data_IF_497573603356
#
_entry.id   IF_497573603356
#
_cell.length_a   1.000
_cell.length_b   1.000
_cell.length_c   1.000
_cell.angle_alpha   90.00
_cell.angle_beta   90.00
_cell.angle_gamma   90.00
#
_symmetry.space_group_name_H-M   'P 1'
#
loop_
_entity.id
_entity.type
_entity.pdbx_description
1 polymer ?
#
# COMPACT_ATOMS: atom_id res chain seq x y z
N UNK A 1 -24.70 35.23 27.66
CA UNK A 1 -23.73 34.98 26.50
C UNK A 1 -24.43 35.73 24.98
N UNK A 2 -23.81 36.33 24.55
CA UNK A 2 -24.13 37.02 23.28
C UNK A 2 -24.18 35.66 22.29
N UNK A 3 -25.15 35.21 21.56
CA UNK A 3 -25.29 34.26 20.69
C UNK A 3 -24.92 34.13 18.89
N UNK A 4 -24.37 35.59 19.23
CA UNK A 4 -23.61 35.58 18.04
C UNK A 4 -22.25 35.77 18.20
N UNK A 5 -21.67 35.66 19.80
CA UNK A 5 -20.10 35.04 20.09
C UNK A 5 -20.50 33.70 20.17
N UNK A 6 -20.92 32.67 20.39
CA UNK A 6 -21.17 31.60 20.58
C UNK A 6 -21.37 30.89 18.79
N UNK A 7 -21.55 31.44 18.18
CA UNK A 7 -21.89 31.18 16.37
C UNK A 7 -20.15 31.42 15.72
N UNK A 8 -19.72 32.68 16.27
CA UNK A 8 -18.26 32.66 15.98
C UNK A 8 -17.27 32.04 16.15
N UNK A 9 -17.45 31.39 17.88
CA UNK A 9 -16.09 30.46 18.37
C UNK A 9 -16.86 29.11 17.02
N UNK A 10 -18.05 28.39 17.21
CA UNK A 10 -18.38 27.32 16.67
C UNK A 10 -18.15 27.32 15.01
N UNK A 11 -17.38 28.22 14.20
CA UNK A 11 -17.37 28.60 13.22
C UNK A 11 -15.21 28.62 13.32
N UNK A 12 -14.79 28.69 14.48
CA UNK A 12 -13.52 28.53 14.37
C UNK A 12 -12.98 27.20 15.01
N UNK A 13 -13.97 26.47 15.35
CA UNK A 13 -14.05 25.09 15.61
C UNK A 13 -13.67 24.42 14.36
N UNK A 14 -15.10 24.48 13.23
CA UNK A 14 -14.93 24.01 12.45
C UNK A 14 -13.62 23.87 11.28
N UNK A 15 -12.77 24.95 11.15
CA UNK A 15 -11.77 25.27 10.40
C UNK A 15 -10.63 25.11 10.89
N UNK A 16 -10.73 24.53 11.87
CA UNK A 16 -9.14 23.87 12.78
C UNK A 16 -9.56 21.97 12.39
N UNK A 17 -10.19 21.76 11.64
CA UNK A 17 -9.95 20.25 11.25
C UNK A 17 -9.53 20.04 9.73
N UNK A 18 -9.98 20.69 9.21
CA UNK A 18 -8.74 21.33 7.52
C UNK A 18 -7.41 21.30 7.72
N UNK A 19 -6.94 21.97 9.36
CA UNK A 19 -5.42 21.65 9.38
C UNK A 19 -4.88 20.49 10.38
N UNK A 20 -5.44 19.38 10.32
CA UNK A 20 -4.61 18.15 10.78
C UNK A 20 -4.08 18.15 9.30
N UNK A 21 -2.93 18.06 9.98
CA UNK A 21 -1.77 17.93 8.13
C UNK A 21 -1.27 16.42 8.59
N UNK A 22 -1.35 16.05 7.31
CA UNK A 22 0.32 14.85 7.03
C UNK A 22 0.98 13.94 7.54
N UNK A 23 -0.23 13.87 8.73
CA UNK A 23 0.14 12.23 9.11
C UNK A 23 -0.33 11.21 8.40
N UNK A 24 -0.01 10.66 7.30
CA UNK A 24 -0.24 9.96 6.71
C UNK A 24 -0.98 8.35 7.90
N UNK A 25 -1.74 7.65 6.91
CA UNK A 25 -2.63 6.74 8.19
C UNK A 25 -1.61 5.43 8.02
N UNK A 26 -0.82 5.31 6.42
CA UNK A 26 0.01 4.83 6.03
C UNK A 26 1.15 5.09 5.72
N UNK A 27 2.37 4.20 5.47
CA UNK A 27 3.80 4.44 5.03
C UNK A 27 3.80 4.01 3.42
N UNK A 28 3.65 4.50 2.19
CA UNK A 28 3.52 4.37 1.40
C UNK A 28 5.10 4.07 0.64
N UNK A 29 6.21 4.29 1.11
CA UNK A 29 7.63 4.58 0.99
C UNK A 29 7.62 5.63 -0.16
N UNK A 30 8.46 5.04 -1.38
CA UNK A 30 8.76 5.66 -2.51
C UNK A 30 8.10 5.38 -3.43
N UNK A 31 6.63 4.08 -3.09
CA UNK A 31 5.81 3.68 -4.23
C UNK A 31 5.41 4.39 -5.71
N UNK A 32 4.95 6.34 -5.71
CA UNK A 32 4.57 6.58 -6.90
C UNK A 32 5.50 6.93 -7.60
N UNK A 33 7.14 6.88 -7.21
CA UNK A 33 7.93 7.16 -8.20
C UNK A 33 9.02 6.19 -8.22
N UNK A 34 8.71 4.43 -7.42
CA UNK A 34 9.39 3.21 -7.94
C UNK A 34 8.34 2.82 -9.33
N UNK A 35 6.87 3.09 -9.38
CA UNK A 35 6.37 3.28 -10.42
C UNK A 35 6.49 3.76 -11.49
N UNK A 36 6.44 5.03 -11.04
CA UNK A 36 7.31 5.80 -12.37
C UNK A 36 8.24 5.36 -13.16
N UNK A 37 9.24 5.19 -12.08
CA UNK A 37 10.29 4.37 -12.94
C UNK A 37 10.16 2.66 -13.65
N UNK A 38 9.15 2.06 -12.91
CA UNK A 38 9.06 0.62 -13.29
C UNK A 38 8.29 0.44 -14.63
N UNK A 39 7.46 1.97 -15.31
CA UNK A 39 6.80 1.99 -16.75
C UNK A 39 7.62 2.99 -17.17
N UNK A 40 8.13 3.80 -17.10
CA UNK A 40 8.56 4.95 -18.16
C UNK A 40 9.98 4.87 -17.99
N UNK A 41 10.85 4.31 -17.09
CA UNK A 41 12.96 4.21 -17.60
C UNK A 41 12.62 2.60 -17.07
N UNK A 42 13.03 2.14 -18.53
CA UNK A 42 13.37 0.30 -18.65
C UNK A 42 14.85 0.01 -18.07
N UNK A 43 15.39 1.28 -18.16
CA UNK A 43 17.08 1.24 -18.15
C UNK A 43 17.23 0.99 -16.45
N UNK A 44 16.11 1.21 -15.47
CA UNK A 44 16.01 1.30 -14.07
C UNK A 44 15.35 0.71 -13.69
N UNK A 45 14.37 0.10 -14.52
CA UNK A 45 13.19 -1.46 -13.92
C UNK A 45 13.83 -2.04 -13.03
N UNK A 46 14.87 -2.68 -13.23
CA UNK A 46 15.19 -4.19 -12.25
C UNK A 46 15.38 -3.54 -11.01
N UNK A 47 16.20 -2.46 -10.88
CA UNK A 47 16.68 -1.74 -9.69
C UNK A 47 15.45 -1.33 -8.94
N UNK A 48 15.16 -1.08 -9.50
CA UNK A 48 13.68 -0.37 -8.83
C UNK A 48 12.37 -1.20 -8.19
N UNK A 49 12.26 -2.02 -8.69
CA UNK A 49 11.62 -3.86 -8.29
C UNK A 49 12.43 -4.09 -7.13
N UNK A 50 14.05 -4.33 -7.05
CA UNK A 50 14.78 -4.60 -6.30
C UNK A 50 14.38 -4.02 -4.67
N UNK A 51 14.69 -2.49 -5.27
CA UNK A 51 14.45 -1.43 -3.60
C UNK A 51 12.97 -2.25 -3.53
N UNK A 52 11.74 -1.75 -4.19
CA UNK A 52 10.36 -2.49 -4.22
C UNK A 52 10.02 -3.39 -3.17
N UNK A 53 11.15 -4.76 -3.90
CA UNK A 53 10.50 -5.52 -3.36
C UNK A 53 11.10 -5.79 -1.70
N UNK A 54 12.43 -4.81 -1.50
CA UNK A 54 13.61 -5.43 -0.44
C UNK A 54 12.61 -4.12 0.69
N UNK A 55 12.01 -3.28 0.31
CA UNK A 55 11.21 -2.23 1.24
C UNK A 55 9.89 -2.85 1.82
N UNK A 56 8.84 -3.25 0.62
CA UNK A 56 8.15 -4.25 0.74
C UNK A 56 8.51 -5.48 2.11
N UNK A 57 9.41 -6.10 1.80
CA UNK A 57 9.79 -7.54 2.63
C UNK A 57 10.47 -6.74 4.06
N UNK A 58 10.34 -5.92 4.19
CA UNK A 58 11.37 -5.24 5.65
C UNK A 58 10.37 -5.46 6.38
N UNK A 59 9.03 -5.64 6.26
CA UNK A 59 7.78 -5.37 7.06
C UNK A 59 7.20 -6.79 7.89
N UNK A 60 7.38 -7.43 9.06
CA UNK A 60 6.52 -7.95 9.68
C UNK A 60 5.94 -8.14 10.47
N UNK A 61 5.34 -6.82 11.02
CA UNK A 61 4.66 -6.61 12.05
C UNK A 61 3.57 -5.43 12.01
N UNK A 62 3.49 -4.74 13.28
CA UNK A 62 2.57 -3.88 13.00
C UNK A 62 2.58 -2.71 12.37
N UNK A 63 3.93 -2.38 11.70
CA UNK A 63 4.03 -1.37 10.68
C UNK A 63 3.12 -1.22 9.96
N UNK A 64 2.69 -0.16 9.78
CA UNK A 64 1.54 1.05 9.02
C UNK A 64 1.83 1.11 7.45
N UNK A 65 2.42 -0.04 6.57
CA UNK A 65 2.60 -0.61 5.36
C UNK A 65 1.00 -0.28 4.83
N UNK A 66 1.33 0.92 3.38
CA UNK A 66 0.27 0.74 2.97
C UNK A 66 -0.43 -0.61 2.44
N UNK A 67 -2.30 -0.53 2.69
CA UNK A 67 -2.61 -1.45 1.33
C UNK A 67 -2.34 -1.65 0.20
N UNK A 68 -1.93 -2.64 -0.52
CA UNK A 68 -1.54 -2.64 -1.86
C UNK A 68 -0.62 -3.56 -2.11
N UNK A 69 0.57 -2.72 -1.28
CA UNK A 69 2.09 -3.08 -1.60
C UNK A 69 2.17 -4.19 -1.38
N UNK A 70 2.01 -5.20 -0.87
CA UNK A 70 2.11 -6.45 -0.67
C UNK A 70 1.66 -7.28 -2.01
N UNK A 71 0.01 -6.94 -2.51
CA UNK A 71 -0.61 -7.21 -3.55
C UNK A 71 0.51 -6.80 -4.74
N UNK A 72 1.09 -5.40 -5.00
CA UNK A 72 2.01 -5.12 -5.73
C UNK A 72 3.14 -5.89 -6.25
N UNK A 73 3.98 -6.29 -4.69
CA UNK A 73 5.42 -6.86 -5.16
C UNK A 73 4.94 -8.51 -5.31
N UNK A 74 3.36 -9.09 -5.38
CA UNK A 74 3.34 -10.47 -5.63
C UNK A 74 2.83 -10.38 -7.16
N UNK A 75 2.59 -9.46 -7.23
CA UNK A 75 2.26 -9.14 -8.96
C UNK A 75 3.70 -9.31 -10.16
N UNK A 76 4.54 -8.19 -9.23
CA UNK A 76 5.97 -8.10 -9.70
C UNK A 76 6.95 -9.37 -10.14
N UNK A 77 6.20 -10.19 -8.57
CA UNK A 77 7.55 -11.38 -8.80
C UNK A 77 6.83 -12.20 -10.07
N UNK A 78 5.57 -12.43 -10.10
CA UNK A 78 4.49 -13.28 -10.96
C UNK A 78 4.68 -12.78 -12.43
N UNK A 79 4.63 -11.45 -12.48
CA UNK A 79 5.44 -10.82 -13.91
C UNK A 79 6.35 -11.60 -14.58
N UNK A 80 7.69 -11.72 -13.77
CA UNK A 80 8.95 -12.66 -13.45
C UNK A 80 8.67 -13.89 -13.64
N UNK A 81 7.66 -14.54 -13.50
CA UNK A 81 7.65 -16.18 -13.16
C UNK A 81 7.83 -16.45 -12.02
N UNK A 82 8.34 -15.97 -10.94
CA UNK A 82 8.80 -16.01 -9.82
C UNK A 82 7.11 -16.33 -9.01
N UNK A 83 6.29 -17.55 -9.37
CA UNK A 83 5.05 -18.16 -9.02
C UNK A 83 4.72 -18.15 -6.98
N UNK A 84 5.92 -18.84 -6.91
CA UNK A 84 6.26 -18.97 -5.41
C UNK A 84 6.30 -17.71 -4.28
N UNK A 85 7.18 -16.90 -4.78
CA UNK A 85 7.06 -15.84 -4.55
C UNK A 85 6.15 -14.93 -4.54
N UNK A 86 5.38 -15.08 -5.81
CA UNK A 86 4.09 -13.93 -5.90
C UNK A 86 2.97 -14.89 -5.04
N UNK A 87 2.61 -16.19 -4.70
CA UNK A 87 1.89 -16.70 -3.42
C UNK A 87 2.34 -15.98 -2.20
N UNK A 88 3.58 -15.72 -1.56
CA UNK A 88 4.41 -15.42 -0.60
C UNK A 88 3.57 -13.93 -0.47
N UNK A 89 3.82 -13.28 -1.30
CA UNK A 89 3.13 -11.90 -0.79
C UNK A 89 2.17 -11.84 -0.81
N UNK A 90 1.32 -12.14 -2.17
CA UNK A 90 -0.46 -12.11 -1.60
C UNK A 90 -0.70 -12.83 -0.44
N UNK A 91 -0.24 -13.61 0.27
CA UNK A 91 -0.67 -14.06 1.08
C UNK A 91 -0.44 -13.25 2.90
N UNK A 92 0.78 -12.60 2.41
CA UNK A 92 0.97 -11.31 3.46
C UNK A 92 0.14 -10.40 3.28
N UNK A 93 -0.59 -9.85 2.01
CA UNK A 93 -1.46 -8.95 1.65
C UNK A 93 -2.84 -9.38 2.40
N UNK A 94 -2.97 -10.80 2.07
CA UNK A 94 -4.78 -11.32 2.23
C UNK A 94 -4.68 -11.46 4.12
N UNK A 95 -3.67 -11.59 4.63
CA UNK A 95 -3.84 -11.62 5.96
C UNK A 95 -3.82 -10.33 6.88
N UNK A 96 -2.96 -9.53 6.01
CA UNK A 96 -2.90 -8.08 6.62
C UNK A 96 -4.23 -7.55 6.59
N UNK A 97 -4.18 -7.10 5.26
CA UNK A 97 -6.06 -6.56 4.91
C UNK A 97 -7.06 -6.93 3.98
N UNK A 98 -8.32 -7.17 5.42
CA UNK A 98 -9.12 -7.83 5.18
C UNK A 98 -10.16 -7.48 3.61
N UNK A 99 -10.18 -6.20 3.55
CA UNK A 99 -10.59 -6.09 2.40
C UNK A 99 -10.11 -6.53 0.95
N UNK A 100 -8.80 -6.96 0.96
CA UNK A 100 -8.43 -7.21 -0.16
C UNK A 100 -8.54 -9.08 -0.41
N UNK A 101 -9.30 -9.27 0.54
CA UNK A 101 -9.12 -11.13 0.61
C UNK A 101 -9.96 -11.47 -0.16
N UNK A 102 -11.10 -11.11 -1.09
CA UNK A 102 -11.75 -11.83 -1.90
C UNK A 102 -11.20 -11.81 -2.71
N UNK A 103 -10.60 -10.54 -2.96
CA UNK A 103 -9.59 -10.91 -4.85
C UNK A 103 -8.22 -11.63 -4.37
N UNK A 104 -7.44 -11.73 -3.58
CA UNK A 104 -6.59 -12.36 -3.39
C UNK A 104 -6.33 -13.62 -3.09
N UNK A 105 -7.54 -14.26 -2.08
CA UNK A 105 -7.83 -15.85 -1.79
C UNK A 105 -8.22 -16.16 -3.68
N UNK A 106 -8.72 -15.67 -4.15
CA UNK A 106 -9.26 -16.45 -5.58
C UNK A 106 -7.46 -16.40 -6.63
N UNK A 107 -6.78 -15.11 -6.26
CA UNK A 107 -5.18 -14.94 -7.07
C UNK A 107 -4.12 -16.29 -6.34
N UNK A 108 -3.97 -16.74 -4.92
CA UNK A 108 -4.18 -17.48 -4.78
C UNK A 108 -4.19 -19.18 -5.16
N UNK A 109 -5.57 -19.34 -4.52
CA UNK A 109 -5.82 -20.65 -5.16
C UNK A 109 -5.47 -21.04 -6.36
N UNK A 110 -5.88 -19.85 -7.48
CA UNK A 110 -5.64 -20.52 -9.01
C UNK A 110 -4.02 -20.61 -9.29
N UNK A 111 -2.67 -19.76 -8.30
CA UNK A 111 -1.60 -20.30 -8.37
C UNK A 111 -1.38 -21.19 -8.32
N UNK A 112 -1.92 -21.50 -6.70
CA UNK A 112 -1.48 -22.98 -5.98
C UNK A 112 -1.96 -23.86 -7.05
N UNK A 113 -3.56 -23.81 -7.62
CA UNK A 113 -3.48 -24.88 -8.71
C UNK A 113 -2.52 -25.09 -9.84
N UNK A 114 -1.93 -24.64 -10.31
CA UNK A 114 -1.33 -24.78 -11.22
C UNK A 114 0.34 -24.64 -11.37
N UNK A 115 0.83 -25.04 -9.52
CA UNK A 115 1.90 -25.66 -9.28
C UNK A 115 1.96 -27.59 -9.80
#
# INVERSE_FOLDING_TARGET
MNKSLVLSLLSALLLAGCATGNKTLYDWGQYEQTLFVIYHEPEYKEQALENYLAFVGQFDGESRLAPGLFAEAGTFLLEQGDVNGAIGFYKMEYERWPESRPMLGILIENLEAQL
#
